data_IF_192979014443
#
_entry.id   IF_192979014443
#
_cell.length_a   1.000
_cell.length_b   1.000
_cell.length_c   1.000
_cell.angle_alpha   90.00
_cell.angle_beta   90.00
_cell.angle_gamma   90.00
#
_symmetry.space_group_name_H-M   'P 1'
#
loop_
_entity.id
_entity.type
_entity.pdbx_description
1 polymer ?
#
# COMPACT_ATOMS: atom_id res chain seq x y z
N UNK A 1 6.85 -0.75 13.49
CA UNK A 1 6.72 0.61 12.11
C UNK A 1 6.76 -0.18 10.91
N UNK A 2 7.75 0.06 10.40
CA UNK A 2 8.40 -0.68 9.26
C UNK A 2 8.79 -2.21 9.13
N UNK A 3 9.15 -2.53 10.51
CA UNK A 3 9.42 -3.81 10.63
C UNK A 3 8.03 -4.44 10.57
N UNK A 4 6.62 -4.23 11.13
CA UNK A 4 5.57 -4.69 11.16
C UNK A 4 4.78 -4.46 9.80
N UNK A 5 5.26 -3.64 8.99
CA UNK A 5 4.85 -3.67 7.73
C UNK A 5 5.79 -4.63 6.63
N UNK A 6 6.76 -5.04 7.06
CA UNK A 6 7.66 -5.84 6.48
C UNK A 6 7.54 -7.40 6.87
N UNK A 7 6.61 -7.43 7.77
CA UNK A 7 6.23 -8.97 8.65
C UNK A 7 4.91 -9.14 7.87
N UNK A 8 3.91 -8.27 7.64
CA UNK A 8 2.71 -7.74 6.94
C UNK A 8 2.70 -8.12 5.27
N UNK A 9 3.88 -7.88 4.88
CA UNK A 9 3.89 -8.08 3.30
C UNK A 9 4.20 -9.73 3.44
N UNK A 10 5.49 -9.97 4.36
CA UNK A 10 5.64 -11.50 4.21
C UNK A 10 4.86 -12.83 4.21
N UNK A 11 4.01 -12.71 6.09
CA UNK A 11 3.23 -13.40 5.97
C UNK A 11 2.12 -13.34 5.58
N UNK A 12 1.53 -11.82 5.48
CA UNK A 12 0.02 -11.73 4.81
C UNK A 12 -0.06 -11.76 3.34
N UNK A 13 0.36 -10.67 2.27
CA UNK A 13 0.36 -10.58 0.95
C UNK A 13 1.51 -11.81 0.87
N UNK A 14 1.77 -12.52 1.18
CA UNK A 14 2.84 -13.62 0.43
C UNK A 14 4.27 -13.06 -0.30
N UNK A 15 4.32 -11.80 -0.66
CA UNK A 15 5.09 -11.33 -1.42
C UNK A 15 6.44 -10.97 -0.64
N UNK A 16 7.75 -11.26 -1.40
CA UNK A 16 8.77 -11.53 -1.31
C UNK A 16 9.49 -10.30 -0.78
N UNK A 17 9.15 -9.89 0.35
CA UNK A 17 9.40 -8.55 0.99
C UNK A 17 10.89 -7.81 0.83
N UNK A 18 11.95 -8.73 0.51
CA UNK A 18 13.06 -8.14 0.13
C UNK A 18 13.03 -7.55 -1.11
N UNK A 19 12.27 -8.06 -2.10
CA UNK A 19 12.14 -7.29 -3.17
C UNK A 19 11.29 -6.12 -3.37
N UNK A 20 10.44 -5.35 -2.52
CA UNK A 20 9.77 -4.50 -1.40
C UNK A 20 10.39 -2.98 -0.28
N UNK A 21 10.77 -2.50 -1.30
CA UNK A 21 10.84 -1.20 -0.65
C UNK A 21 9.67 -0.70 0.54
N UNK A 22 10.68 -0.09 1.50
CA UNK A 22 9.07 0.12 2.55
C UNK A 22 9.12 1.66 3.01
N UNK A 23 8.68 2.39 3.04
CA UNK A 23 8.44 3.98 3.38
C UNK A 23 7.74 4.22 4.33
N UNK A 24 7.05 4.76 5.32
CA UNK A 24 6.07 5.22 6.48
C UNK A 24 5.98 6.37 6.46
N UNK A 25 4.67 7.03 5.61
CA UNK A 25 4.17 8.63 5.37
C UNK A 25 3.98 8.36 7.06
N UNK A 26 3.69 9.86 7.71
CA UNK A 26 3.45 10.20 9.28
C UNK A 26 1.69 10.22 8.78
N UNK A 27 1.40 11.37 7.73
CA UNK A 27 0.41 11.47 7.24
C UNK A 27 0.26 10.95 5.87
N UNK A 28 -1.02 10.51 5.63
CA UNK A 28 -1.58 10.30 3.85
C UNK A 28 -2.87 10.45 3.91
N UNK A 29 -3.52 11.14 3.31
CA UNK A 29 -4.77 11.44 3.20
C UNK A 29 -5.72 11.42 4.10
N UNK A 30 -5.38 11.76 5.51
CA UNK A 30 -5.75 11.94 6.61
C UNK A 30 -5.40 10.51 8.07
N UNK A 31 -4.92 9.63 6.72
CA UNK A 31 -4.73 7.85 8.11
C UNK A 31 -3.09 8.34 8.31
N UNK A 32 -3.29 7.92 9.43
CA UNK A 32 -1.82 8.43 10.03
C UNK A 32 -1.09 6.81 10.29
N UNK A 33 0.36 7.36 9.61
CA UNK A 33 1.26 6.20 10.08
C UNK A 33 0.65 5.33 8.89
N UNK A 34 0.90 5.71 7.34
CA UNK A 34 0.72 4.87 6.53
C UNK A 34 2.23 3.79 5.74
N UNK A 35 1.75 2.78 5.92
CA UNK A 35 2.95 1.94 4.93
C UNK A 35 3.19 2.10 3.44
N UNK A 36 4.16 2.43 2.79
CA UNK A 36 4.11 2.50 1.36
C UNK A 36 5.11 1.40 0.92
N UNK A 37 4.73 0.15 0.41
CA UNK A 37 5.42 -0.53 -0.11
C UNK A 37 5.57 -0.98 -1.75
N UNK A 38 7.06 -0.84 -2.07
CA UNK A 38 6.77 -0.52 -3.63
C UNK A 38 7.87 -1.18 -4.17
N UNK A 39 7.74 -1.82 -5.51
CA UNK A 39 8.69 -2.83 -6.46
C UNK A 39 8.95 -1.79 -7.51
N UNK A 40 9.30 -1.85 -8.50
CA UNK A 40 10.32 -1.21 -9.54
C UNK A 40 10.03 -2.17 -10.69
N UNK A 41 11.02 -3.17 -10.04
CA UNK A 41 11.40 -4.71 -10.81
C UNK A 41 9.44 -5.74 -10.87
N UNK A 42 8.70 -5.45 -9.98
CA UNK A 42 7.73 -5.74 -10.29
C UNK A 42 6.10 -5.09 -10.54
N UNK A 43 6.64 -3.40 -10.99
CA UNK A 43 5.57 -2.50 -11.19
C UNK A 43 4.63 -2.73 -9.92
N UNK A 44 4.60 -2.50 -8.68
CA UNK A 44 3.44 -2.94 -7.21
C UNK A 44 4.34 -2.15 -6.90
N UNK A 45 2.77 -1.48 -5.93
CA UNK A 45 2.57 -0.77 -4.80
C UNK A 45 1.59 -1.50 -3.76
N UNK A 46 1.58 -1.68 -2.75
CA UNK A 46 0.91 -1.46 -1.52
C UNK A 46 0.91 -0.66 -0.70
N UNK A 47 -0.34 -0.21 -0.44
CA UNK A 47 -0.82 0.72 1.06
C UNK A 47 -1.11 -0.10 1.61
N UNK A 48 -0.56 0.54 2.85
CA UNK A 48 -0.71 -0.38 4.56
C UNK A 48 -1.14 0.06 5.66
N UNK A 49 -2.11 -0.15 5.60
CA UNK A 49 -3.22 0.49 6.85
C UNK A 49 -2.94 0.02 8.53
N UNK A 50 -2.92 0.12 9.49
CA UNK A 50 -2.73 -0.34 11.04
C UNK A 50 -4.37 0.09 10.99
N UNK A 51 -5.02 -0.69 11.47
CA UNK A 51 -6.48 -0.49 12.17
C UNK A 51 -7.27 0.40 11.70
N UNK A 52 -7.33 1.31 10.49
CA UNK A 52 -7.88 2.04 9.88
C UNK A 52 -9.06 0.89 9.54
N UNK A 53 -10.21 1.82 9.82
CA UNK A 53 -11.45 1.66 9.07
C UNK A 53 -11.88 1.32 7.66
N UNK A 54 -12.50 0.63 7.69
CA UNK A 54 -12.43 -0.13 6.12
C UNK A 54 -13.56 1.32 5.39
N UNK A 55 -13.08 1.62 3.92
CA UNK A 55 -14.44 2.02 2.92
C UNK A 55 -15.03 0.88 3.10
N UNK A 56 -16.56 2.13 2.71
CA UNK A 56 -17.66 1.28 2.90
C UNK A 56 -17.32 0.25 1.38
N UNK A 57 -18.23 -0.77 1.15
CA UNK A 57 -17.86 -1.22 -0.13
C UNK A 57 -18.02 -0.42 -1.47
N UNK A 58 -19.41 -0.03 -1.51
CA UNK A 58 -20.05 0.69 -2.47
C UNK A 58 -19.03 2.20 -2.91
N UNK A 59 -18.25 2.50 -2.00
CA UNK A 59 -17.11 3.57 -1.96
C UNK A 59 -16.04 3.47 -2.05
N UNK A 60 -15.20 1.73 -1.84
CA UNK A 60 -14.22 1.19 -2.28
C UNK A 60 -13.57 1.49 -3.09
N UNK A 61 -13.84 1.67 -4.50
CA UNK A 61 -13.67 1.83 -5.74
C UNK A 61 -13.19 3.34 -6.15
N UNK A 62 -13.71 4.42 -5.61
CA UNK A 62 -13.68 5.64 -5.79
C UNK A 62 -12.51 6.25 -4.72
N UNK A 63 -12.55 5.96 -3.17
CA UNK A 63 -11.63 5.93 -2.54
C UNK A 63 -10.51 5.47 -3.30
N UNK A 64 -10.00 4.18 -3.92
CA UNK A 64 -9.00 3.40 -4.39
C UNK A 64 -8.49 4.72 -5.53
N UNK A 65 -8.94 5.26 -6.41
CA UNK A 65 -8.98 6.16 -7.18
C UNK A 65 -8.15 7.33 -6.72
N UNK A 66 -8.82 8.20 -5.31
CA UNK A 66 -8.36 8.94 -4.75
C UNK A 66 -7.20 8.84 -3.81
N UNK A 67 -6.46 7.63 -3.70
CA UNK A 67 -5.45 6.73 -3.10
C UNK A 67 -4.88 6.76 -4.02
N UNK A 68 -4.95 6.43 -5.54
CA UNK A 68 -4.22 6.36 -6.70
C UNK A 68 -3.48 7.46 -7.26
N UNK A 69 -4.42 8.69 -6.89
CA UNK A 69 -4.14 10.00 -7.69
C UNK A 69 -3.26 10.41 -6.61
N UNK A 70 -3.21 10.47 -5.33
CA UNK A 70 -2.10 11.07 -4.30
C UNK A 70 -0.48 10.48 -4.52
N UNK A 71 -0.82 8.99 -4.83
CA UNK A 71 0.44 8.10 -4.80
C UNK A 71 1.07 8.84 -5.95
N UNK A 72 0.44 8.62 -7.16
CA UNK A 72 1.07 9.62 -8.04
C UNK A 72 1.10 10.95 -7.97
N UNK A 73 0.68 12.01 -7.62
CA UNK A 73 1.46 13.34 -6.86
C UNK A 73 2.42 13.37 -6.48
N UNK A 74 2.58 12.51 -5.00
CA UNK A 74 3.35 12.16 -4.35
C UNK A 74 5.08 11.12 -5.44
N UNK A 75 4.79 10.38 -6.28
CA UNK A 75 5.87 9.53 -6.67
C UNK A 75 6.45 10.05 -8.21
N UNK A 76 5.36 11.00 -8.49
CA UNK A 76 5.18 11.60 -10.30
C UNK A 76 5.41 10.18 -10.97
N UNK A 77 4.75 9.13 -10.79
CA UNK A 77 4.60 8.37 -11.77
C UNK A 77 3.37 7.72 -11.60
N UNK A 78 2.59 7.59 -12.83
CA UNK A 78 1.38 6.66 -12.45
C UNK A 78 0.98 5.99 -12.02
N UNK A 79 0.32 5.79 -11.35
CA UNK A 79 -0.37 4.64 -9.82
C UNK A 79 -1.77 4.87 -10.70
N UNK A 80 -2.11 3.33 -10.56
CA UNK A 80 -3.74 2.95 -10.70
C UNK A 80 -3.95 1.84 -9.91
N UNK A 81 -5.32 1.72 -9.65
CA UNK A 81 -5.58 0.47 -8.89
C UNK A 81 -5.58 -0.53 -9.45
N UNK A 82 -5.27 -1.53 -9.10
CA UNK A 82 -4.91 -2.67 -9.69
C UNK A 82 -6.41 -3.68 -9.46
N UNK A 83 -7.48 -3.44 -10.39
CA UNK A 83 -9.12 -4.24 -10.14
C UNK A 83 -9.22 -5.33 -9.75
N UNK A 84 -8.28 -6.30 -9.65
CA UNK A 84 -8.58 -7.67 -8.59
C UNK A 84 -7.64 -7.80 -7.33
N UNK A 85 -8.04 -6.37 -7.16
CA UNK A 85 -7.09 -6.40 -5.59
C UNK A 85 -8.56 -6.07 -4.80
N UNK A 86 -8.48 -6.97 -3.79
CA UNK A 86 -10.14 -7.03 -3.17
C UNK A 86 -8.84 -6.43 -1.46
N UNK A 87 -9.59 -5.33 -0.57
CA UNK A 87 -8.54 -5.22 0.66
C UNK A 87 -8.39 -6.56 1.07
N UNK A 88 -7.28 -6.82 1.34
CA UNK A 88 -6.77 -7.84 1.76
C UNK A 88 -6.53 -7.69 3.24
N UNK A 89 -6.86 -8.44 4.76
CA UNK A 89 -6.53 -7.62 5.97
C UNK A 89 -5.54 -9.24 6.52
N UNK A 90 -4.47 -9.00 6.90
CA UNK A 90 -3.63 -10.06 7.77
C UNK A 90 -3.48 -8.86 8.80
N UNK A 91 -3.23 -10.41 10.31
CA UNK A 91 -2.65 -10.17 11.33
C UNK A 91 -1.19 -9.88 11.17
N UNK A 92 -0.66 -8.83 10.73
CA UNK A 92 0.11 -8.46 10.34
C UNK A 92 1.64 -7.58 11.57
N UNK A 93 1.54 -7.78 12.48
CA UNK A 93 1.91 -7.00 13.74
C UNK A 93 1.47 -7.88 15.14
N UNK A 94 2.81 -8.21 15.60
CA UNK A 94 2.57 -8.85 16.81
C UNK A 94 2.05 -8.10 18.04
N UNK A 95 1.72 -6.86 18.16
CA UNK A 95 1.20 -6.00 19.23
C UNK A 95 -0.07 -4.61 18.58
N UNK A 96 -0.08 -4.53 17.34
CA UNK A 96 -1.10 -3.33 17.39
C UNK A 96 -2.01 -3.85 16.18
N UNK A 97 -2.51 -5.14 16.02
CA UNK A 97 -3.54 -5.05 15.72
C UNK A 97 -3.85 -5.54 13.85
N UNK A 98 -4.68 -5.85 13.09
CA UNK A 98 -4.98 -6.13 11.68
C UNK A 98 -4.39 -5.14 10.71
N UNK A 99 -3.51 -5.33 10.00
CA UNK A 99 -3.15 -4.12 8.96
C UNK A 99 -4.06 -4.85 7.61
N UNK A 100 -4.48 -3.86 6.79
CA UNK A 100 -5.30 -3.74 5.92
C UNK A 100 -4.06 -3.22 4.38
N UNK A 101 -4.13 -4.11 3.49
CA UNK A 101 -3.24 -4.04 2.40
C UNK A 101 -4.09 -3.46 1.29
N UNK A 102 -3.95 -2.57 0.27
CA UNK A 102 -4.60 -2.34 -0.91
C UNK A 102 -3.30 -2.20 -2.18
N UNK A 103 -3.54 -2.91 -2.83
CA UNK A 103 -2.73 -3.45 -4.31
C UNK A 103 -2.78 -2.16 -5.16
N UNK A 104 -1.40 -1.68 -5.83
CA UNK A 104 -1.88 -0.48 -7.13
C UNK A 104 -0.68 -1.37 -8.22
N UNK A 105 -0.92 -0.85 -9.33
CA UNK A 105 -0.08 -1.32 -10.16
C UNK A 105 0.93 0.30 -10.56
N UNK A 106 2.24 0.69 -10.65
CA UNK A 106 3.09 1.39 -11.57
C UNK A 106 2.79 0.86 -12.91
N UNK A 107 1.92 1.93 -13.40
CA UNK A 107 1.54 1.88 -14.89
C UNK A 107 2.75 2.44 -16.01
N UNK A 108 3.45 3.96 -15.44
CA UNK A 108 4.48 4.20 -16.47
C UNK A 108 5.98 3.89 -16.00
N UNK A 109 5.96 1.92 -15.33
CA UNK A 109 6.93 0.99 -15.48
C UNK A 109 8.32 2.15 -15.14
N UNK A 110 8.09 2.59 -14.18
CA UNK A 110 9.50 3.75 -13.97
C UNK A 110 10.71 2.87 -13.24
N UNK A 111 11.60 2.78 -13.76
CA UNK A 111 12.80 2.90 -13.03
C UNK A 111 13.70 2.17 -11.84
N UNK A 112 12.93 4.09 -10.90
CA UNK A 112 12.99 3.83 -9.58
C UNK A 112 11.93 5.33 -9.73
N UNK A 113 11.17 5.34 -8.39
CA UNK A 113 10.71 6.57 -7.65
C UNK A 113 11.41 7.02 -7.27
N UNK A 114 11.04 8.62 -6.80
CA UNK A 114 11.10 9.64 -6.01
C UNK A 114 10.30 10.05 -4.91
N UNK A 115 10.71 9.98 -3.96
CA UNK A 115 9.61 10.07 -2.55
C UNK A 115 9.88 11.17 -2.09
#
# INVERSE_FOLDING_TARGET
>A
MLAEYRHALNDGVGADSDRYELICYPNFMDEQNVGVAYSTELQRVYLLFIGADRPEPIYEPVWLLDQAKELTLLTRTLVVPDQTSHATTFWGGIKRGPIISYRFKLADAPPFLKF
#
